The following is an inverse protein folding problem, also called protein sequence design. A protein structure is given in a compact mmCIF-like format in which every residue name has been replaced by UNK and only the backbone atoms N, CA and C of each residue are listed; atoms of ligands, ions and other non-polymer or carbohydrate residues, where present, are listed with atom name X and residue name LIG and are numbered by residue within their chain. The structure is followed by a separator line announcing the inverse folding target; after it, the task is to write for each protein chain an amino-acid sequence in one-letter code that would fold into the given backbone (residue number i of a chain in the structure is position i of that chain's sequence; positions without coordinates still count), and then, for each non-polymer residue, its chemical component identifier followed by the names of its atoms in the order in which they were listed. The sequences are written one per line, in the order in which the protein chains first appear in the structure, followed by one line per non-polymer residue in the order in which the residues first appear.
data_IF_815189162556
#
_entry.id   IF_815189162556
#
_cell.length_a   1.000
_cell.length_b   1.000
_cell.length_c   1.000
_cell.angle_alpha   90.00
_cell.angle_beta   90.00
_cell.angle_gamma   90.00
#
_symmetry.space_group_name_H-M   'P 1'
#
loop_
_entity.id
_entity.type
_entity.pdbx_description
1 polymer ?
#
# COMPACT_ATOMS: atom_id res chain seq x y z
N UNK A 1 6.49 4.95 -23.35
CA UNK A 1 6.48 4.27 -22.35
C UNK A 1 6.29 4.84 -21.27
N UNK A 2 5.33 4.16 -20.20
CA UNK A 2 5.83 4.67 -18.32
C UNK A 2 6.95 4.50 -18.56
N UNK A 3 7.83 5.23 -17.73
CA UNK A 3 9.07 5.07 -16.53
C UNK A 3 8.44 4.43 -15.77
N UNK A 4 8.25 2.69 -15.15
CA UNK A 4 8.48 2.09 -14.08
C UNK A 4 9.56 2.79 -13.05
N UNK A 5 8.92 3.19 -11.86
CA UNK A 5 9.89 2.96 -10.60
C UNK A 5 10.80 1.55 -10.51
N UNK A 6 11.45 1.55 -9.97
CA UNK A 6 12.41 0.24 -9.13
C UNK A 6 11.93 0.43 -8.26
N UNK A 7 11.33 -0.37 -7.38
CA UNK A 7 11.58 -0.43 -5.49
C UNK A 7 12.38 -1.53 -4.57
N UNK A 8 13.36 -1.32 -4.47
CA UNK A 8 13.78 -2.06 -3.22
C UNK A 8 13.08 -1.70 -1.90
N UNK A 9 12.94 -2.93 -1.54
CA UNK A 9 12.69 -2.84 0.23
C UNK A 9 12.87 -3.90 0.88
N UNK A 10 13.34 -3.63 2.01
CA UNK A 10 13.96 -5.03 3.14
C UNK A 10 12.97 -4.53 3.95
N UNK A 11 12.10 -5.33 4.68
CA UNK A 11 10.78 -5.21 5.34
C UNK A 11 11.11 -6.39 5.95
N UNK A 12 11.29 -6.56 7.70
CA UNK A 12 11.84 -7.61 8.58
C UNK A 12 12.84 -8.54 8.15
N UNK A 13 13.49 -7.97 7.44
CA UNK A 13 14.70 -8.25 7.09
C UNK A 13 14.71 -9.19 5.62
N UNK A 14 13.47 -9.43 5.65
CA UNK A 14 13.42 -10.11 4.15
C UNK A 14 13.39 -9.13 2.86
N UNK A 15 14.07 -9.16 2.06
CA UNK A 15 14.08 -7.54 1.24
C UNK A 15 13.80 -8.57 -0.65
N UNK A 16 12.71 -7.38 -1.00
CA UNK A 16 12.24 -7.77 -2.65
C UNK A 16 12.41 -6.39 -3.46
N UNK A 17 12.34 -6.77 -4.66
CA UNK A 17 12.82 -6.01 -5.87
C UNK A 17 12.01 -6.04 -6.51
N UNK A 18 11.33 -5.20 -6.80
CA UNK A 18 10.45 -5.07 -8.35
C UNK A 18 10.15 -3.58 -9.13
N UNK A 19 9.24 -3.42 -9.87
CA UNK A 19 9.57 -2.47 -10.73
C UNK A 19 7.59 -1.96 -10.69
N UNK A 20 7.05 -0.81 -10.64
CA UNK A 20 6.41 -0.31 -10.42
C UNK A 20 6.02 0.79 -11.46
N UNK A 21 4.60 1.05 -11.53
CA UNK A 21 4.18 2.27 -13.04
C UNK A 21 4.20 3.41 -11.51
N UNK A 22 3.68 3.43 -10.81
CA UNK A 22 3.32 4.68 -9.99
C UNK A 22 3.24 4.33 -8.68
N UNK A 23 3.97 4.51 -7.36
CA UNK A 23 4.33 4.80 -5.83
C UNK A 23 4.23 5.76 -5.55
N UNK A 24 3.20 6.14 -4.05
CA UNK A 24 3.53 7.27 -3.02
C UNK A 24 3.89 6.95 -1.82
N UNK A 25 4.43 7.58 -1.39
CA UNK A 25 5.08 7.23 0.12
C UNK A 25 4.87 8.00 1.72
N UNK A 26 4.02 7.90 2.25
CA UNK A 26 3.35 8.62 2.57
C UNK A 26 4.32 8.94 4.14
N UNK A 27 4.81 9.75 4.44
CA UNK A 27 5.83 10.29 5.48
C UNK A 27 4.91 10.51 6.80
N UNK A 28 5.59 10.60 8.01
CA UNK A 28 4.79 10.74 9.10
C UNK A 28 4.10 12.43 9.01
N UNK A 29 3.10 12.91 9.51
CA UNK A 29 2.09 14.06 9.11
C UNK A 29 1.80 14.25 7.86
N UNK A 30 1.77 13.61 6.72
CA UNK A 30 1.08 13.49 5.42
C UNK A 30 -0.27 13.06 5.23
N UNK A 31 -0.80 13.36 4.40
CA UNK A 31 -2.83 12.74 4.20
C UNK A 31 -2.80 11.50 4.25
N UNK A 32 -1.79 10.65 3.15
CA UNK A 32 -1.41 9.18 3.30
C UNK A 32 -1.14 8.45 4.28
N UNK A 33 -0.45 8.57 4.81
CA UNK A 33 0.24 8.85 6.24
C UNK A 33 -0.85 8.71 7.46
N UNK A 34 -1.88 9.31 7.29
CA UNK A 34 -2.98 9.47 7.76
C UNK A 34 -4.39 8.28 7.60
N UNK A 35 -4.40 8.63 6.49
CA UNK A 35 -5.87 7.87 5.61
C UNK A 35 -5.42 6.24 6.23
N UNK A 36 -4.39 5.83 5.99
CA UNK A 36 -3.72 4.98 6.43
C UNK A 36 -4.08 3.95 7.58
N UNK A 37 -3.28 4.77 8.87
CA UNK A 37 -3.70 4.73 10.35
C UNK A 37 -5.46 4.90 10.50
N UNK A 38 -5.87 5.87 9.59
CA UNK A 38 -7.66 6.24 10.26
C UNK A 38 -8.03 4.65 9.62
N UNK A 39 -7.49 3.89 8.37
CA UNK A 39 -8.16 2.61 8.22
C UNK A 39 -7.70 1.19 8.89
N UNK A 40 -6.28 1.42 9.37
CA UNK A 40 -6.17 0.44 10.62
C UNK A 40 -6.88 0.74 11.53
N UNK A 41 -7.15 1.84 12.13
CA UNK A 41 -8.04 2.12 13.44
C UNK A 41 -9.59 1.71 13.00
N UNK A 42 -10.02 1.83 11.89
CA UNK A 42 -11.71 1.24 11.53
C UNK A 42 -11.39 -0.16 11.53
N UNK A 43 -10.38 -0.93 10.88
CA UNK A 43 -10.17 -2.28 11.19
C UNK A 43 -9.54 -3.12 12.33
N UNK A 44 -9.97 -1.98 13.34
CA UNK A 44 -8.80 -2.60 14.89
C UNK A 44 -7.91 -2.89 14.97
N UNK A 45 -6.69 -2.66 13.86
CA UNK A 45 -5.19 -2.54 13.53
C UNK A 45 -4.31 -2.01 14.38
N UNK A 46 -3.36 -2.74 15.56
CA UNK A 46 -2.22 -1.26 15.99
C UNK A 46 -1.45 -1.43 14.93
N UNK A 47 -0.57 -2.34 14.48
CA UNK A 47 0.97 -2.18 13.76
C UNK A 47 0.37 -3.93 12.57
N UNK A 48 -0.66 -3.38 11.57
CA UNK A 48 -0.20 -3.80 10.15
C UNK A 48 0.94 -3.87 9.45
N UNK A 49 1.14 -4.77 9.12
CA UNK A 49 2.39 -5.01 7.72
C UNK A 49 1.93 -4.06 6.67
N UNK A 50 0.30 -5.02 6.02
CA UNK A 50 -0.39 -4.39 4.71
C UNK A 50 -1.79 -4.91 5.19
N UNK A 51 -2.26 -3.25 4.39
CA UNK A 51 -4.18 -3.54 4.68
C UNK A 51 -4.55 -3.15 2.58
N UNK A 52 -5.12 -4.04 2.06
CA UNK A 52 -5.62 -3.74 0.64
C UNK A 52 -6.85 -3.58 0.80
N UNK A 53 -7.32 -2.22 0.35
CA UNK A 53 -8.77 -2.18 0.48
C UNK A 53 -9.19 -2.11 -1.16
N UNK A 54 -10.16 -2.98 -1.47
CA UNK A 54 -10.51 -2.84 -2.81
C UNK A 54 -12.43 -2.31 -2.33
N UNK A 55 -12.40 -1.61 -3.17
CA UNK A 55 -13.79 -0.76 -3.69
C UNK A 55 -14.65 -1.36 -4.07
N UNK A 56 -15.87 -1.33 -3.78
CA UNK A 56 -17.21 -1.77 -4.50
C UNK A 56 -17.01 -1.10 -5.99
N UNK A 57 -17.54 -1.95 -7.02
CA UNK A 57 -17.85 -1.94 -8.26
C UNK A 57 -19.33 -1.87 -8.49
N UNK A 58 -20.11 -0.69 -9.31
CA UNK A 58 -21.22 -0.82 -9.68
C UNK A 58 -21.59 -0.85 -11.29
N UNK A 59 -22.76 -1.72 -11.69
CA UNK A 59 -23.25 -1.63 -12.57
C UNK A 59 -23.73 -0.77 -13.12
N UNK A 60 -23.99 0.61 -13.17
CA UNK A 60 -24.35 1.74 -13.17
C UNK A 60 -23.82 3.07 -12.70
N UNK A 61 -23.81 3.95 -13.64
CA UNK A 61 -23.04 5.40 -13.25
C UNK A 61 -23.50 5.73 -11.61
N UNK A 62 -24.61 5.42 -11.30
CA UNK A 62 -25.71 6.21 -10.15
C UNK A 62 -24.87 5.01 -9.05
N UNK A 63 -24.31 4.33 -9.05
CA UNK A 63 -23.81 3.41 -8.02
C UNK A 63 -25.12 2.86 -7.06
N UNK A 64 -26.17 1.99 -7.94
CA UNK A 64 -27.35 1.71 -7.01
C UNK A 64 -26.79 0.35 -7.16
N UNK A 65 -26.48 -0.41 -8.31
CA UNK A 65 -26.18 -1.77 -8.43
C UNK A 65 -24.96 -2.28 -8.32
N UNK A 66 -24.42 -2.45 -7.40
CA UNK A 66 -23.23 -3.46 -6.78
C UNK A 66 -22.92 -4.97 -7.85
N UNK A 67 -21.71 -4.50 -8.70
CA UNK A 67 -21.14 -5.93 -8.96
C UNK A 67 -20.06 -6.80 -8.09
N UNK A 68 -19.23 -5.91 -7.49
CA UNK A 68 -18.41 -5.78 -6.46
C UNK A 68 -18.44 -5.76 -5.36
N UNK A 69 -18.50 -5.83 -4.28
CA UNK A 69 -18.81 -5.42 -3.03
C UNK A 69 -16.70 -5.46 -2.42
N UNK A 70 -17.13 -4.08 -1.66
CA UNK A 70 -16.23 -3.75 -0.78
C UNK A 70 -15.92 -4.86 0.28
N UNK A 71 -13.97 -4.85 0.19
CA UNK A 71 -13.49 -5.83 0.94
C UNK A 71 -12.01 -5.46 1.34
N UNK A 72 -12.08 -5.63 2.32
CA UNK A 72 -10.37 -5.59 2.82
C UNK A 72 -9.31 -7.17 3.09
N UNK A 73 -8.48 -6.68 2.91
CA UNK A 73 -7.37 -7.97 2.99
C UNK A 73 -6.93 -7.07 4.56
N UNK A 74 -6.20 -7.63 5.03
CA UNK A 74 -5.01 -7.16 6.17
C UNK A 74 -3.98 -8.14 6.49
N UNK A 75 -2.66 -8.02 7.12
CA UNK A 75 -2.19 -9.18 7.87
C UNK A 75 -2.41 -9.24 8.85
N UNK A 76 -1.52 -9.22 9.43
CA UNK A 76 -1.50 -9.61 11.12
C UNK A 76 -0.96 -8.89 12.09
N UNK A 77 -0.83 -8.49 13.00
CA UNK A 77 0.20 -7.25 13.93
C UNK A 77 1.42 -7.83 13.84
N UNK A 78 2.17 -6.54 13.57
CA UNK A 78 3.58 -7.22 13.40
C UNK A 78 3.96 -7.21 15.42
N UNK A 79 4.52 -7.80 15.82
CA UNK A 79 5.11 -7.88 17.44
C UNK A 79 6.67 -6.93 17.09
N UNK A 80 6.67 -6.44 18.31
CA UNK A 80 7.93 -5.47 18.58
C UNK A 80 8.41 -4.56 17.71
N UNK A 81 7.38 -4.16 17.10
CA UNK A 81 7.44 -2.59 16.37
C UNK A 81 6.66 -1.47 17.02
N UNK A 82 7.33 -0.14 17.65
CA UNK A 82 6.95 0.70 18.27
C UNK A 82 6.51 2.14 17.17
N UNK A 83 7.42 2.03 16.11
CA UNK A 83 7.12 3.61 15.06
C UNK A 83 7.10 2.87 14.03
N UNK A 84 6.15 3.60 13.02
CA UNK A 84 6.25 3.27 11.17
C UNK A 84 6.54 4.54 10.99
N UNK A 85 7.69 4.20 10.25
CA UNK A 85 8.51 5.80 9.43
C UNK A 85 7.90 6.17 8.00
N UNK A 86 7.37 5.18 7.39
CA UNK A 86 6.04 5.42 6.71
C UNK A 86 5.09 4.58 5.65
N UNK A 87 4.29 4.88 5.06
CA UNK A 87 3.51 4.10 4.53
C UNK A 87 3.61 3.81 3.01
N UNK A 88 3.93 3.01 2.34
CA UNK A 88 3.91 2.93 0.77
C UNK A 88 2.53 2.44 0.46
N UNK A 89 1.77 3.31 -0.53
CA UNK A 89 0.67 3.54 -0.99
C UNK A 89 0.50 3.07 -2.41
N UNK A 90 0.05 2.22 -3.07
CA UNK A 90 0.00 1.57 -4.44
C UNK A 90 -1.46 1.03 -4.52
N UNK A 91 -1.64 0.98 -6.47
CA UNK A 91 -3.21 0.36 -6.47
C UNK A 91 -2.52 -1.39 -5.99
N UNK A 92 -4.13 -2.09 -5.85
CA UNK A 92 -3.72 -3.41 -5.70
C UNK A 92 -3.69 -3.83 -6.87
N UNK A 93 -3.13 -4.66 -6.40
CA UNK A 93 -2.43 -5.98 -7.78
C UNK A 93 -3.14 -6.65 -8.46
N UNK A 94 -3.88 -6.40 -9.72
CA UNK A 94 -4.76 -7.44 -10.51
C UNK A 94 -4.38 -9.02 -10.29
N UNK A 95 -2.90 -8.78 -10.29
CA UNK A 95 -2.51 -10.50 -9.69
C UNK A 95 -2.94 -11.23 -8.84
N UNK A 96 -2.94 -10.43 -7.86
CA UNK A 96 -3.07 -10.68 -6.35
C UNK A 96 -5.25 -10.89 -6.05
N UNK A 97 -5.73 -10.38 -7.08
CA UNK A 97 -7.30 -10.04 -6.66
C UNK A 97 -7.51 -9.79 -8.71
N UNK A 98 -7.63 -10.93 -9.36
CA UNK A 98 -7.48 -11.04 -10.54
C UNK A 98 -9.17 -10.83 -11.18
N UNK A 99 -10.05 -10.26 -10.46
CA UNK A 99 -11.41 -9.73 -10.41
C UNK A 99 -11.93 -8.44 -9.75
N UNK A 100 -10.62 -7.73 -9.02
CA UNK A 100 -10.16 -6.14 -9.43
C UNK A 100 -10.08 -5.17 -10.54
N UNK A 101 -10.66 -4.32 -10.57
CA UNK A 101 -10.23 -3.43 -12.17
C UNK A 101 -8.88 -2.91 -11.37
N UNK A 102 -7.79 -2.56 -11.98
CA UNK A 102 -6.45 -1.97 -11.63
C UNK A 102 -6.57 -0.74 -11.01
N UNK A 103 -7.62 -0.40 -10.93
CA UNK A 103 -7.89 0.91 -10.12
C UNK A 103 -8.96 1.01 -8.81
N UNK A 104 -9.28 -0.92 -8.62
CA UNK A 104 -10.63 -1.09 -7.98
C UNK A 104 -10.50 -1.24 -6.61
N UNK A 105 -8.69 -1.15 -6.09
CA UNK A 105 -8.84 -0.82 -5.02
C UNK A 105 -7.07 0.42 -4.49
N UNK A 106 -7.32 0.33 -3.35
CA UNK A 106 -5.65 1.00 -2.58
C UNK A 106 -5.04 -0.11 -1.91
N UNK A 107 -3.94 -0.23 -2.08
CA UNK A 107 -2.57 -1.21 -0.72
C UNK A 107 -2.43 -0.41 0.00
N UNK A 108 -2.07 -0.11 1.10
CA UNK A 108 -0.99 0.32 2.50
C UNK A 108 -0.28 -0.66 3.22
N UNK A 109 0.99 -0.45 2.91
CA UNK A 109 2.44 -1.17 3.66
C UNK A 109 2.96 -0.14 4.33
N UNK A 110 2.87 -0.81 5.30
CA UNK A 110 3.52 0.21 6.32
C UNK A 110 4.86 -0.42 6.43
N UNK A 111 5.82 0.59 7.59
CA UNK A 111 7.06 0.42 7.40
C UNK A 111 7.78 0.49 8.67
N UNK A 112 8.25 -0.05 9.08
CA UNK A 112 8.59 0.20 10.78
C UNK A 112 9.68 0.74 11.24
N UNK A 113 10.62 0.74 11.98
CA UNK A 113 11.77 1.20 12.45
C UNK A 113 12.40 0.44 12.02
N UNK A 114 13.31 0.13 11.51
CA UNK A 114 14.53 -1.22 10.60
C UNK A 114 14.08 -2.07 9.60
N UNK A 115 13.16 -1.33 8.96
CA UNK A 115 12.74 -1.36 7.60
C UNK A 115 13.08 -0.38 7.00
N UNK A 116 13.78 -0.70 5.73
CA UNK A 116 14.10 0.48 4.56
C UNK A 116 13.07 0.02 3.22
N UNK A 117 13.17 1.43 2.63
CA UNK A 117 12.45 1.49 1.25
C UNK A 117 13.38 2.63 0.29
N UNK A 118 13.96 1.95 -0.93
CA UNK A 118 14.54 2.28 -1.68
C UNK A 118 13.58 2.89 -3.08
N UNK A 119 13.85 3.63 -3.93
CA UNK A 119 12.82 3.95 -4.89
C UNK A 119 13.77 4.56 -5.88
N UNK A 120 14.26 4.18 -7.39
CA UNK A 120 14.93 4.48 -8.28
C UNK A 120 14.39 4.81 -10.03
N UNK A 121 14.26 6.01 -10.66
CA UNK A 121 13.84 6.31 -11.38
C UNK A 121 15.07 6.54 -12.40
N UNK A 122 15.04 5.85 -12.69
CA UNK A 122 16.71 5.82 -14.28
C UNK A 122 17.75 5.87 -13.42
N UNK A 123 17.54 4.60 -12.73
CA UNK A 123 18.79 4.30 -11.78
C UNK A 123 18.97 5.49 -10.54
N UNK A 124 18.41 6.54 -10.68
CA UNK A 124 18.69 7.94 -10.15
C UNK A 124 17.73 7.79 -8.61
N UNK A 125 18.36 7.53 -7.35
CA UNK A 125 17.66 7.38 -5.95
C UNK A 125 16.32 8.58 -5.94
N UNK A 126 15.47 8.26 -5.73
CA UNK A 126 14.40 9.45 -5.63
C UNK A 126 13.84 9.49 -4.51
N UNK A 127 13.94 8.24 -3.81
CA UNK A 127 13.40 8.64 -2.52
C UNK A 127 13.53 7.05 -1.63
N UNK A 128 13.63 7.41 -0.91
CA UNK A 128 14.50 6.69 0.12
C UNK A 128 13.49 7.03 1.78
N UNK A 129 13.20 5.85 2.41
CA UNK A 129 12.66 5.68 3.86
C UNK A 129 13.77 4.57 4.65
N UNK A 130 14.31 5.18 6.12
CA UNK A 130 15.18 4.26 6.91
C UNK A 130 14.95 4.58 8.52
#
# INVERSE_FOLDING_TARGET
MSDKVTVKQTINKATSIYKIEHITVGKPGSEQYRHAFELADQLGLKHPDCIEHVFPTYADEQCTHVLTEEDFFSTEEREGVDRCIGVICSSVSYELFPNVHENGGIGYQFLYEGDELKCYEHGLLIESVE
#
